data_IF_655291593976
#
_entry.id   IF_655291593976
#
_cell.length_a   1.000
_cell.length_b   1.000
_cell.length_c   1.000
_cell.angle_alpha   90.00
_cell.angle_beta   90.00
_cell.angle_gamma   90.00
#
_symmetry.space_group_name_H-M   'P 1'
#
loop_
_entity.id
_entity.type
_entity.pdbx_description
1 polymer ?
#
# COMPACT_ATOMS: atom_id res chain seq x y z
N UNK A 1 -15.52 16.15 -11.74
CA UNK A 1 -14.19 15.23 -11.20
C UNK A 1 -14.85 13.53 -12.35
N UNK A 2 -14.33 13.31 -13.45
CA UNK A 2 -14.64 12.54 -14.42
C UNK A 2 -15.15 10.97 -13.86
N UNK A 3 -16.07 10.95 -15.02
CA UNK A 3 -17.20 9.69 -14.93
C UNK A 3 -15.85 8.37 -15.64
N UNK A 4 -15.07 8.16 -15.35
CA UNK A 4 -13.99 7.41 -15.60
C UNK A 4 -14.53 5.61 -14.84
N UNK A 5 -14.52 4.88 -16.13
CA UNK A 5 -14.64 3.42 -15.56
C UNK A 5 -13.75 3.19 -14.16
N UNK A 6 -12.72 3.65 -14.21
CA UNK A 6 -12.17 3.57 -12.90
C UNK A 6 -12.63 4.21 -11.59
N UNK A 7 -13.48 5.15 -11.66
CA UNK A 7 -13.92 5.98 -10.09
C UNK A 7 -15.17 4.93 -10.42
N UNK A 8 -15.96 4.44 -11.43
CA UNK A 8 -16.66 3.50 -11.17
C UNK A 8 -17.00 2.40 -10.24
N UNK A 9 -15.71 1.87 -10.44
CA UNK A 9 -14.95 0.48 -9.80
C UNK A 9 -14.97 1.14 -8.84
N UNK A 10 -13.73 2.04 -8.76
CA UNK A 10 -13.93 2.36 -6.85
C UNK A 10 -15.26 2.83 -6.16
N UNK A 11 -15.71 3.81 -6.75
CA UNK A 11 -17.32 3.95 -6.17
C UNK A 11 -18.22 2.64 -5.65
N UNK A 12 -17.85 1.91 -6.45
CA UNK A 12 -18.82 0.76 -6.34
C UNK A 12 -18.53 -0.51 -5.37
N UNK A 13 -17.51 -0.48 -4.71
CA UNK A 13 -16.97 -0.64 -3.32
C UNK A 13 -15.81 0.21 -2.70
N UNK A 14 -16.23 1.03 -2.10
CA UNK A 14 -15.72 1.98 -1.12
C UNK A 14 -14.83 1.22 -0.30
N UNK A 15 -13.51 0.81 -0.12
CA UNK A 15 -12.82 -0.14 0.83
C UNK A 15 -12.26 1.10 2.21
N UNK A 16 -13.15 0.93 3.62
CA UNK A 16 -12.88 1.71 4.42
C UNK A 16 -12.08 0.43 5.89
N UNK A 17 -11.03 0.49 5.96
CA UNK A 17 -10.69 -0.53 7.19
C UNK A 17 -9.87 0.64 8.45
N UNK A 18 -9.67 0.11 9.65
CA UNK A 18 -8.60 0.55 10.35
C UNK A 18 -7.89 -0.28 10.31
N UNK A 19 -6.49 0.14 10.25
CA UNK A 19 -5.04 -0.75 10.44
C UNK A 19 -4.25 -0.54 11.53
N UNK A 20 -3.53 -1.23 11.81
CA UNK A 20 -2.55 -0.38 13.11
C UNK A 20 -1.23 0.32 12.39
N UNK A 21 -0.81 1.22 13.06
CA UNK A 21 0.03 2.12 12.36
C UNK A 21 2.04 1.71 12.24
N UNK A 22 1.94 0.66 13.24
CA UNK A 22 2.55 -0.20 13.36
C UNK A 22 2.11 -1.72 12.88
N UNK A 23 2.79 -2.71 11.96
CA UNK A 23 2.44 -3.91 11.75
C UNK A 23 3.62 -4.45 11.63
N UNK A 24 3.18 -5.54 12.90
CA UNK A 24 4.35 -7.03 12.85
C UNK A 24 4.69 -7.68 12.19
N UNK A 25 5.44 -7.62 11.30
CA UNK A 25 6.26 -8.55 10.17
C UNK A 25 5.86 -9.80 10.75
N UNK A 26 4.85 -10.96 10.11
CA UNK A 26 4.62 -12.51 10.61
C UNK A 26 5.61 -12.94 10.35
N UNK A 27 6.08 -13.38 9.58
CA UNK A 27 7.80 -14.00 9.01
C UNK A 27 8.90 -13.47 10.11
N UNK A 28 9.10 -12.68 10.30
CA UNK A 28 10.47 -11.71 10.83
C UNK A 28 10.32 -11.27 11.99
N UNK A 29 8.74 -10.54 12.54
CA UNK A 29 9.17 -10.19 13.83
C UNK A 29 9.38 -8.78 13.46
N UNK A 30 9.51 -8.26 13.15
CA UNK A 30 10.15 -6.66 12.81
C UNK A 30 8.80 -5.92 12.84
N UNK A 31 8.96 -4.83 13.19
CA UNK A 31 8.25 -3.67 13.41
C UNK A 31 8.34 -2.54 12.06
N UNK A 32 7.34 -2.74 11.25
CA UNK A 32 7.15 -1.54 10.09
C UNK A 32 5.85 -0.88 10.24
N UNK A 33 6.65 0.12 9.85
CA UNK A 33 5.73 1.96 9.87
C UNK A 33 4.98 1.22 8.89
N UNK A 34 3.66 1.22 9.35
CA UNK A 34 2.60 0.81 8.34
C UNK A 34 1.61 1.75 7.78
N UNK A 35 1.66 2.93 7.15
CA UNK A 35 1.74 4.40 6.75
C UNK A 35 1.70 4.94 5.48
N UNK A 36 0.73 4.57 4.37
CA UNK A 36 1.26 4.48 2.98
C UNK A 36 0.53 6.12 2.35
N UNK A 37 1.68 6.98 2.22
CA UNK A 37 0.80 8.44 1.43
C UNK A 37 0.18 7.62 0.32
N UNK A 38 -1.87 8.57 0.47
CA UNK A 38 -2.56 8.03 -0.63
C UNK A 38 -3.58 7.13 -0.44
N UNK A 39 -3.40 6.03 0.46
CA UNK A 39 -4.36 5.81 1.26
C UNK A 39 -4.34 5.78 2.23
N UNK A 40 -3.81 6.10 3.37
CA UNK A 40 -4.18 6.67 5.09
C UNK A 40 -4.89 8.26 4.83
N UNK A 41 -6.16 7.86 5.48
CA UNK A 41 -7.23 9.14 5.57
C UNK A 41 -7.12 9.69 7.50
N UNK A 42 -6.72 9.14 7.94
CA UNK A 42 -6.96 10.33 9.18
C UNK A 42 -5.90 8.93 10.34
N UNK A 43 -5.78 9.57 11.19
CA UNK A 43 -5.24 8.73 12.86
C UNK A 43 -5.86 8.80 13.89
N UNK A 44 -6.84 7.45 13.84
CA UNK A 44 -7.94 7.14 14.82
C UNK A 44 -7.52 8.14 16.64
N UNK A 45 -8.70 8.48 17.20
CA UNK A 45 -8.11 8.59 18.80
C UNK A 45 -7.62 10.13 19.00
N UNK A 46 -7.16 11.18 17.97
CA UNK A 46 -6.84 12.51 18.23
C UNK A 46 -7.80 13.22 16.97
N UNK A 47 -7.38 14.21 17.51
CA UNK A 47 -8.14 15.56 16.55
C UNK A 47 -7.40 15.54 14.78
N UNK A 48 -8.41 16.36 14.30
CA UNK A 48 -7.64 16.18 12.83
C UNK A 48 -6.60 16.82 12.52
N UNK A 49 -6.34 18.11 13.58
CA UNK A 49 -5.11 18.96 13.12
C UNK A 49 -4.03 17.94 13.99
N UNK A 50 -3.72 17.48 15.16
CA UNK A 50 -2.97 16.36 15.50
C UNK A 50 -2.12 15.25 14.38
N UNK A 51 -3.58 14.52 13.84
CA UNK A 51 -3.38 13.52 12.93
C UNK A 51 -2.96 13.95 11.51
N UNK A 52 -3.04 15.24 10.90
CA UNK A 52 -2.04 15.67 9.98
C UNK A 52 -0.60 15.90 10.39
N UNK A 53 -0.63 16.24 11.49
CA UNK A 53 1.01 16.89 11.95
C UNK A 53 1.90 15.54 12.41
N UNK A 54 0.69 14.11 12.63
CA UNK A 54 1.58 12.96 12.95
C UNK A 54 1.67 12.57 11.44
N UNK A 55 1.12 12.86 10.73
CA UNK A 55 0.99 11.65 9.60
C UNK A 55 2.74 12.12 8.59
N UNK A 56 2.52 13.79 8.70
CA UNK A 56 3.30 14.09 7.97
C UNK A 56 4.78 14.02 8.64
N UNK A 57 4.88 14.10 9.88
CA UNK A 57 6.16 13.52 10.52
C UNK A 57 6.56 12.02 9.83
N UNK A 58 5.67 11.49 10.11
CA UNK A 58 5.75 9.68 9.58
C UNK A 58 6.48 9.70 8.02
N UNK A 59 5.82 10.53 7.42
CA UNK A 59 5.71 10.66 5.89
C UNK A 59 7.19 11.17 5.48
N UNK A 60 7.34 12.76 5.99
CA UNK A 60 8.60 12.72 5.84
C UNK A 60 9.89 11.61 6.63
N UNK A 61 9.81 10.63 7.40
CA UNK A 61 10.90 9.58 7.45
C UNK A 61 10.43 8.88 6.58
N UNK A 62 9.31 8.13 6.29
CA UNK A 62 9.47 6.88 5.52
C UNK A 62 10.41 7.29 4.09
N UNK A 63 9.98 8.86 3.92
CA UNK A 63 10.68 9.08 2.17
C UNK A 63 12.04 9.35 2.57
N UNK A 64 13.05 9.69 3.82
CA UNK A 64 14.01 9.61 3.77
C UNK A 64 15.22 8.71 2.64
N UNK A 65 16.19 9.36 1.55
CA UNK A 65 16.65 8.74 0.88
C UNK A 65 17.61 7.95 1.46
N UNK A 66 17.88 7.72 2.33
CA UNK A 66 18.71 6.41 3.23
C UNK A 66 17.67 5.15 3.34
N UNK A 67 16.62 5.18 2.99
CA UNK A 67 15.41 4.31 2.94
C UNK A 67 15.20 3.44 1.55
N UNK A 68 15.23 4.62 0.77
CA UNK A 68 14.89 4.59 -0.71
C UNK A 68 15.91 3.65 -1.44
N UNK A 69 15.54 3.25 -2.47
CA UNK A 69 15.69 2.67 -3.15
C UNK A 69 15.28 2.89 -4.64
N UNK A 70 16.04 3.30 -6.07
CA UNK A 70 15.67 3.78 -7.31
C UNK A 70 15.86 2.40 -8.12
N UNK A 71 14.65 2.12 -8.71
CA UNK A 71 15.34 0.79 -9.97
C UNK A 71 14.60 1.58 -11.26
N UNK A 72 15.58 1.07 -12.25
CA UNK A 72 15.39 1.83 -13.67
C UNK A 72 14.92 0.57 -14.39
N UNK A 73 13.48 0.65 -14.97
CA UNK A 73 13.32 -0.71 -16.13
C UNK A 73 13.98 -0.61 -17.33
N UNK A 74 13.91 -2.05 -17.36
CA UNK A 74 14.52 -2.17 -18.87
C UNK A 74 13.69 -3.56 -19.56
N UNK A 75 13.59 -3.80 -20.85
CA UNK A 75 12.96 -4.87 -21.52
C UNK A 75 13.19 -6.23 -20.55
N UNK A 76 12.76 -7.03 -20.11
CA UNK A 76 12.73 -8.34 -18.89
C UNK A 76 12.88 -8.06 -17.59
N UNK A 77 13.32 -6.66 -17.07
CA UNK A 77 13.58 -6.69 -15.92
C UNK A 77 11.80 -7.41 -15.05
N UNK A 78 12.59 -7.72 -13.95
CA UNK A 78 11.10 -7.66 -12.84
C UNK A 78 11.90 -7.46 -11.66
N UNK A 79 10.64 -6.39 -10.73
CA UNK A 79 10.84 -6.50 -9.79
C UNK A 79 9.72 -7.11 -8.77
N UNK A 80 10.22 -7.92 -7.65
CA UNK A 80 9.68 -8.69 -6.41
C UNK A 80 9.61 -7.99 -5.11
N UNK A 81 8.97 -7.39 -4.20
CA UNK A 81 9.04 -6.65 -3.22
C UNK A 81 8.10 -7.27 -2.28
N UNK A 82 8.02 -7.18 -0.99
CA UNK A 82 7.35 -7.62 0.41
C UNK A 82 6.78 -6.38 0.73
N UNK A 83 5.01 -6.22 0.44
CA UNK A 83 4.45 -5.42 0.62
C UNK A 83 3.85 -4.79 2.19
N UNK A 84 4.53 -6.10 3.12
CA UNK A 84 4.44 -6.02 4.44
C UNK A 84 5.28 -4.65 4.99
N UNK A 85 6.25 -4.59 4.46
CA UNK A 85 7.81 -3.74 5.11
C UNK A 85 8.37 -2.74 4.30
N UNK A 86 7.09 -2.39 2.61
CA UNK A 86 7.92 -1.50 2.09
C UNK A 86 6.58 -0.71 1.74
N UNK A 87 6.66 1.10 1.08
CA UNK A 87 6.20 1.68 -0.05
C UNK A 87 6.50 1.56 -1.17
N UNK A 88 5.91 1.62 -2.02
CA UNK A 88 6.72 1.98 -3.51
C UNK A 88 6.17 3.63 -4.08
N UNK A 89 6.84 3.87 -5.06
CA UNK A 89 6.30 5.22 -5.77
C UNK A 89 6.53 5.40 -7.66
N UNK A 90 5.55 4.78 -8.13
CA UNK A 90 5.37 5.02 -9.46
C UNK A 90 6.02 6.63 -10.08
N UNK A 91 6.76 5.98 -10.88
CA UNK A 91 6.93 7.51 -12.01
C UNK A 91 5.97 8.37 -12.38
N UNK A 92 6.21 9.90 -12.22
CA UNK A 92 5.78 10.64 -12.20
C UNK A 92 6.04 11.81 -13.79
N UNK A 93 7.61 11.35 -13.88
CA UNK A 93 8.23 11.82 -14.69
C UNK A 93 8.15 11.08 -16.37
N UNK A 94 7.47 10.51 -16.63
CA UNK A 94 6.97 9.54 -18.00
C UNK A 94 6.22 10.61 -18.54
N UNK A 95 4.74 10.98 -18.26
CA UNK A 95 3.81 11.62 -18.64
C UNK A 95 3.83 12.61 -19.76
N UNK A 96 5.16 13.14 -19.71
CA UNK A 96 5.56 14.48 -20.60
C UNK A 96 6.81 13.64 -22.37
N UNK A 97 6.66 12.47 -22.00
CA UNK A 97 7.13 11.32 -23.21
C UNK A 97 6.53 10.69 -23.68
N UNK A 98 6.85 10.84 -25.10
CA UNK A 98 5.65 9.96 -26.04
C UNK A 98 6.53 8.58 -26.21
N UNK A 99 6.07 8.34 -25.06
CA UNK A 99 6.60 6.68 -25.19
C UNK A 99 5.90 5.71 -24.37
N UNK A 100 5.45 4.29 -24.92
CA UNK A 100 4.65 3.55 -24.39
C UNK A 100 5.49 2.71 -23.43
N UNK A 101 4.45 2.53 -22.03
CA UNK A 101 4.81 2.15 -20.99
C UNK A 101 3.94 1.14 -20.35
N UNK A 102 4.04 -0.48 -20.58
CA UNK A 102 3.49 -1.54 -20.01
C UNK A 102 3.99 -2.32 -19.10
N UNK A 103 3.46 -2.16 -18.11
CA UNK A 103 4.07 -3.74 -16.92
C UNK A 103 2.83 -4.47 -16.81
N UNK A 104 2.79 -5.52 -15.98
CA UNK A 104 2.28 -7.09 -15.72
C UNK A 104 2.95 -6.80 -14.45
N UNK A 105 1.32 -7.13 -13.41
CA UNK A 105 1.20 -6.96 -11.97
C UNK A 105 0.81 -8.88 -11.95
N UNK A 106 1.59 -9.22 -11.05
CA UNK A 106 0.77 -9.85 -9.97
C UNK A 106 1.01 -9.83 -8.52
N UNK A 107 -0.13 -10.20 -7.02
CA UNK A 107 0.03 -9.92 -6.32
C UNK A 107 -0.37 -11.35 -5.71
N UNK A 108 0.66 -11.15 -4.70
CA UNK A 108 0.11 -12.46 -3.60
C UNK A 108 -0.63 -12.02 -2.25
N UNK A 109 -2.05 -12.84 -2.29
CA UNK A 109 -2.90 -12.55 -1.09
C UNK A 109 -2.03 -12.60 0.11
N UNK A 110 -2.02 -11.34 0.71
CA UNK A 110 -1.65 -11.44 2.33
C UNK A 110 -2.59 -11.61 3.54
N UNK A 111 -1.68 -11.91 4.42
CA UNK A 111 -3.03 -11.85 5.94
C UNK A 111 -3.55 -10.86 6.09
N UNK A 112 -4.07 -10.31 7.34
CA UNK A 112 -4.33 -8.94 8.05
C UNK A 112 -3.68 -8.54 8.87
N UNK A 113 -2.89 -7.35 8.60
CA UNK A 113 -1.96 -6.71 9.77
C UNK A 113 -2.58 -6.89 10.88
N UNK A 114 -0.86 -7.03 11.78
CA UNK A 114 -1.48 -7.38 12.89
C UNK A 114 -0.59 -6.09 13.83
N UNK A 115 -1.09 -5.41 14.66
CA UNK A 115 0.16 -4.17 15.70
C UNK A 115 0.76 -5.13 17.14
N UNK A 116 1.43 -4.41 17.41
CA UNK A 116 2.35 -4.54 18.32
C UNK A 116 1.88 -4.93 20.00
N UNK A 117 -0.01 -4.83 19.67
CA UNK A 117 -0.77 -4.83 20.88
C UNK A 117 -1.41 -6.38 20.77
N UNK A 118 -1.22 -7.04 19.27
CA UNK A 118 -1.84 -8.06 19.16
C UNK A 118 -3.40 -7.50 18.10
N UNK A 119 -3.74 -6.14 18.30
CA UNK A 119 -4.88 -5.92 17.23
C UNK A 119 -4.76 -6.16 15.57
N UNK A 120 -6.17 -6.84 15.48
CA UNK A 120 -5.87 -7.29 14.01
C UNK A 120 -6.91 -6.09 13.27
N UNK A 121 -6.17 -5.75 11.67
CA UNK A 121 -6.55 -4.96 11.24
C UNK A 121 -7.96 -4.94 11.19
N UNK A 122 -9.39 -4.02 10.86
CA UNK A 122 -11.02 -4.13 11.23
C UNK A 122 -11.09 -3.72 9.34
N UNK A 123 -12.03 -4.20 8.64
CA UNK A 123 -12.60 -3.92 7.51
C UNK A 123 -13.85 -2.80 8.14
N UNK A 124 -14.00 -1.80 7.85
CA UNK A 124 -15.31 -1.05 7.96
C UNK A 124 -16.22 -1.04 7.11
N UNK A 125 -15.63 -1.10 5.56
CA UNK A 125 -16.84 -0.87 4.59
C UNK A 125 -16.06 -1.54 3.41
N UNK A 126 -16.51 -1.83 2.53
CA UNK A 126 -16.84 -2.32 0.88
C UNK A 126 -16.01 -4.29 1.39
N UNK A 127 -15.75 -4.85 0.31
CA UNK A 127 -15.18 -6.06 0.83
C UNK A 127 -13.85 -6.27 0.21
N UNK A 128 -13.16 -7.20 1.00
CA UNK A 128 -11.95 -7.17 0.99
C UNK A 128 -11.32 -8.42 -0.21
N UNK A 129 -10.64 -7.63 -1.17
CA UNK A 129 -10.19 -8.25 -2.54
C UNK A 129 -10.04 -10.28 -2.37
N UNK A 130 -10.82 -10.82 -2.22
CA UNK A 130 -10.21 -12.86 -2.72
C UNK A 130 -10.00 -12.66 -4.17
N UNK A 131 -9.18 -13.91 -4.05
CA UNK A 131 -8.53 -13.93 -5.18
C UNK A 131 -10.03 -15.39 -5.96
N UNK A 132 -10.73 -14.61 -6.98
CA UNK A 132 -11.05 -15.68 -7.30
C UNK A 132 -11.36 -17.23 -7.73
N UNK A 133 -10.02 -17.43 -8.15
CA UNK A 133 -8.68 -18.31 -8.60
C UNK A 133 -7.44 -18.59 -7.58
N UNK A 134 -7.63 -20.03 -7.04
CA UNK A 134 -6.19 -20.40 -6.21
C UNK A 134 -5.88 -20.90 -7.33
N UNK A 135 -4.24 -20.34 -7.52
CA UNK A 135 -3.12 -21.13 -8.07
C UNK A 135 -2.56 -21.86 -7.08
N UNK A 136 -2.94 -23.40 -7.75
CA UNK A 136 -2.16 -24.39 -6.85
C UNK A 136 -0.59 -24.46 -7.42
N UNK A 137 0.37 -24.42 -6.55
CA UNK A 137 1.75 -24.37 -6.86
C UNK A 137 2.43 -25.96 -5.87
N UNK A 138 1.94 -27.28 -6.48
CA UNK A 138 2.55 -27.84 -6.79
C UNK A 138 3.85 -27.57 -6.72
N UNK A 139 4.50 -28.54 -5.69
CA UNK A 139 6.54 -28.56 -5.34
C UNK A 139 7.05 -30.15 -5.96
#
# INVERSE_FOLDING_TARGET
>A
MGDSGYARRVNGNLLVAHHPMVHVHPETGERALFVSPGFVSHILGVTPRESRALLQLLYEQLTRPEYTVRFRWEPGSVAFWDNRATAHLAPNDVDHLEVERRLHRVTLIGDVPVGPDGHESQLISGKSFAADHRVAVSA
#
